data_IF_895660513724
#
_entry.id   IF_895660513724
#
_cell.length_a   1.000
_cell.length_b   1.000
_cell.length_c   1.000
_cell.angle_alpha   90.00
_cell.angle_beta   90.00
_cell.angle_gamma   90.00
#
_symmetry.space_group_name_H-M   'P 1'
#
loop_
_entity.id
_entity.type
_entity.pdbx_description
1 polymer ?
#
# COMPACT_ATOMS: atom_id res chain seq x y z
N UNK A 1 3.32 12.02 -18.49
CA UNK A 1 3.56 10.66 -19.72
C UNK A 1 2.43 9.74 -19.89
N UNK A 2 1.32 10.26 -20.44
CA UNK A 2 0.16 8.73 -20.80
C UNK A 2 0.35 7.47 -21.21
N UNK A 3 0.55 6.75 -20.82
CA UNK A 3 0.77 4.92 -20.87
C UNK A 3 -0.20 4.36 -22.49
N UNK A 4 -0.02 3.94 -23.35
CA UNK A 4 -0.50 3.41 -24.20
C UNK A 4 -1.63 2.45 -23.52
N UNK A 5 -2.83 2.14 -24.38
CA UNK A 5 -3.41 1.13 -23.04
C UNK A 5 -3.32 -0.16 -24.00
N UNK A 6 -3.36 -1.26 -22.96
CA UNK A 6 -2.90 -2.83 -22.65
C UNK A 6 -3.82 -3.20 -23.97
N UNK A 7 -3.76 -4.50 -25.26
CA UNK A 7 -4.33 -4.47 -25.58
C UNK A 7 -5.45 -5.79 -25.27
N UNK A 8 -6.76 -5.02 -25.94
CA UNK A 8 -8.23 -6.25 -25.64
C UNK A 8 -7.48 -7.71 -25.22
N UNK A 9 -7.13 -8.50 -25.45
CA UNK A 9 -6.15 -9.73 -25.61
C UNK A 9 -5.91 -9.78 -24.73
N UNK A 10 -4.80 -9.09 -24.14
CA UNK A 10 -4.34 -9.79 -22.88
C UNK A 10 -5.11 -8.87 -21.21
N UNK A 11 -5.85 -8.22 -21.72
CA UNK A 11 -7.11 -7.57 -20.75
C UNK A 11 -7.85 -8.55 -20.15
N UNK A 12 -7.99 -9.61 -21.03
CA UNK A 12 -9.03 -10.16 -21.45
C UNK A 12 -8.93 -11.54 -20.40
N UNK A 13 -7.06 -12.39 -21.45
CA UNK A 13 -7.22 -13.11 -20.57
C UNK A 13 -6.34 -13.15 -18.75
N UNK A 14 -5.80 -11.54 -18.53
CA UNK A 14 -5.69 -11.07 -17.38
C UNK A 14 -7.03 -11.49 -16.77
N UNK A 15 -8.22 -11.02 -16.83
CA UNK A 15 -9.51 -10.61 -16.49
C UNK A 15 -10.20 -12.13 -16.23
N UNK A 16 -9.32 -13.43 -17.26
CA UNK A 16 -9.83 -14.98 -16.76
C UNK A 16 -8.91 -15.31 -15.99
N UNK A 17 -8.11 -14.40 -15.17
CA UNK A 17 -6.85 -15.31 -14.38
C UNK A 17 -7.26 -14.96 -13.09
N UNK A 18 -7.63 -13.51 -13.05
CA UNK A 18 -7.83 -13.16 -11.87
C UNK A 18 -8.27 -13.46 -10.68
N UNK A 19 -9.26 -14.64 -11.06
CA UNK A 19 -10.20 -15.11 -10.33
C UNK A 19 -9.43 -16.53 -9.75
N UNK A 20 -7.37 -16.70 -9.88
CA UNK A 20 -6.48 -17.15 -8.97
C UNK A 20 -5.81 -17.24 -8.23
N UNK A 21 -6.36 -17.75 -6.96
CA UNK A 21 -6.00 -16.72 -5.51
C UNK A 21 -6.44 -15.88 -5.03
N UNK A 22 -7.22 -15.39 -5.21
CA UNK A 22 -8.52 -14.90 -3.51
C UNK A 22 -8.50 -15.85 -2.69
N UNK A 23 -7.61 -15.34 -1.40
CA UNK A 23 -7.67 -16.38 -0.32
C UNK A 23 -9.06 -16.49 -0.08
N UNK A 24 -9.63 -17.32 1.29
CA UNK A 24 -10.97 -17.48 1.47
C UNK A 24 -11.62 -15.65 1.40
N UNK A 25 -12.88 -16.08 1.41
CA UNK A 25 -13.77 -15.00 1.71
C UNK A 25 -12.96 -14.29 3.05
N UNK A 26 -13.41 -13.23 3.18
CA UNK A 26 -13.03 -12.39 4.21
C UNK A 26 -14.47 -12.38 5.10
N UNK A 27 -14.39 -12.36 5.95
CA UNK A 27 -15.52 -12.53 7.44
C UNK A 27 -15.93 -11.53 8.08
N UNK A 28 -16.70 -10.90 8.69
CA UNK A 28 -16.70 -10.08 10.14
C UNK A 28 -17.46 -8.85 9.36
N UNK A 29 -17.23 -8.02 9.78
CA UNK A 29 -17.71 -6.45 9.93
C UNK A 29 -16.84 -5.60 8.67
N UNK A 30 -17.11 -4.64 8.02
CA UNK A 30 -16.14 -4.16 6.92
C UNK A 30 -14.57 -3.79 7.90
N UNK A 31 -14.31 -3.53 8.50
CA UNK A 31 -13.21 -3.19 9.54
C UNK A 31 -12.58 -4.09 9.54
N UNK A 32 -13.37 -5.27 10.26
CA UNK A 32 -12.62 -6.78 10.27
C UNK A 32 -11.83 -7.44 8.92
N UNK A 33 -12.79 -7.17 7.63
CA UNK A 33 -12.51 -7.52 6.29
C UNK A 33 -11.40 -6.74 5.90
N UNK A 34 -11.01 -5.22 5.95
CA UNK A 34 -9.86 -4.34 5.68
C UNK A 34 -8.55 -4.57 6.72
N UNK A 35 -9.01 -5.31 8.01
CA UNK A 35 -7.71 -5.69 8.52
C UNK A 35 -7.13 -7.08 8.25
N UNK A 36 -8.10 -8.49 8.09
CA UNK A 36 -7.93 -9.29 6.84
C UNK A 36 -6.67 -9.40 5.71
N UNK A 37 -7.51 -7.91 5.66
CA UNK A 37 -6.78 -7.71 3.90
C UNK A 37 -5.28 -7.25 4.00
N UNK A 38 -5.39 -6.61 5.44
CA UNK A 38 -3.85 -5.63 5.82
C UNK A 38 -3.08 -7.39 6.17
N UNK A 39 -3.49 -8.34 6.95
CA UNK A 39 -2.83 -8.99 7.41
C UNK A 39 -2.19 -9.99 6.20
N UNK A 40 -3.26 -10.66 5.18
CA UNK A 40 -3.02 -10.88 4.24
C UNK A 40 -2.11 -10.33 3.40
N UNK A 41 -1.57 -8.92 3.35
CA UNK A 41 -0.26 -8.30 2.69
C UNK A 41 0.95 -8.77 2.83
N UNK A 42 0.88 -9.25 4.39
CA UNK A 42 2.08 -9.94 4.82
C UNK A 42 2.39 -12.12 4.24
N UNK A 43 3.71 -11.83 3.43
CA UNK A 43 3.83 -13.25 3.29
C UNK A 43 5.28 -13.78 4.38
N UNK A 44 4.41 -15.11 5.03
CA UNK A 44 5.87 -15.82 5.79
C UNK A 44 6.67 -16.16 4.11
N UNK A 45 7.84 -16.34 4.80
CA UNK A 45 9.36 -16.84 4.39
C UNK A 45 10.13 -17.40 5.39
N UNK A 46 10.47 -18.85 5.02
CA UNK A 46 11.40 -19.41 5.82
C UNK A 46 12.78 -19.66 5.24
N UNK A 47 13.80 -19.53 5.22
CA UNK A 47 15.30 -19.76 4.93
C UNK A 47 15.49 -20.13 5.72
N UNK A 48 16.59 -21.27 5.48
CA UNK A 48 17.33 -21.70 6.79
C UNK A 48 16.95 -22.35 8.25
N UNK A 49 16.14 -22.78 7.87
CA UNK A 49 15.59 -22.38 9.69
C UNK A 49 14.83 -21.13 9.84
N UNK A 50 15.18 -20.20 9.64
CA UNK A 50 14.98 -18.87 10.18
C UNK A 50 13.25 -18.58 9.08
N UNK A 51 12.25 -17.84 9.86
CA UNK A 51 11.29 -17.32 9.61
C UNK A 51 10.81 -15.82 9.70
N UNK A 52 10.53 -15.20 9.00
CA UNK A 52 9.95 -13.80 8.90
C UNK A 52 8.76 -13.73 8.20
N UNK A 53 7.77 -12.58 8.88
CA UNK A 53 6.51 -11.94 8.25
C UNK A 53 6.75 -11.01 7.62
N UNK A 54 7.06 -10.76 6.28
CA UNK A 54 7.13 -9.81 5.32
C UNK A 54 6.06 -9.17 4.57
N UNK A 55 6.02 -7.55 4.40
CA UNK A 55 5.04 -7.17 3.88
C UNK A 55 5.23 -6.79 2.24
N UNK A 56 4.97 -6.53 1.36
CA UNK A 56 5.49 -6.21 0.05
C UNK A 56 5.97 -5.15 0.07
N UNK A 57 7.25 -4.84 -0.29
CA UNK A 57 7.79 -3.65 -0.68
C UNK A 57 7.12 -2.44 -1.53
N UNK A 58 8.02 -1.07 -1.63
CA UNK A 58 6.83 -0.20 -2.38
C UNK A 58 7.12 -0.49 -3.94
N UNK A 59 6.45 -0.21 -4.77
CA UNK A 59 6.99 -0.56 -6.42
C UNK A 59 6.02 0.05 -6.97
N UNK A 60 6.03 0.62 -7.82
CA UNK A 60 5.74 1.46 -8.82
C UNK A 60 6.39 2.02 -10.37
N UNK A 61 5.27 1.30 -11.48
CA UNK A 61 6.34 1.96 -12.88
C UNK A 61 6.96 3.11 -12.80
N UNK A 62 7.74 3.72 -13.36
CA UNK A 62 8.38 4.56 -13.28
C UNK A 62 8.80 5.63 -11.88
N UNK A 63 9.27 4.66 -10.61
CA UNK A 63 9.48 4.98 -9.62
C UNK A 63 11.04 4.87 -9.36
N UNK A 64 11.97 5.12 -8.04
CA UNK A 64 12.89 4.91 -7.94
C UNK A 64 13.78 3.64 -8.34
N UNK A 65 12.92 2.54 -8.41
CA UNK A 65 13.61 0.72 -8.51
C UNK A 65 12.94 0.65 -9.92
N UNK A 66 12.63 1.45 -10.43
CA UNK A 66 12.38 1.05 -11.61
C UNK A 66 13.68 0.36 -12.51
N UNK A 67 14.74 0.96 -12.34
CA UNK A 67 16.25 0.20 -13.06
C UNK A 67 16.08 -1.19 -12.75
N UNK A 68 15.63 -1.61 -11.32
CA UNK A 68 15.72 -3.04 -10.78
C UNK A 68 15.05 -3.74 -11.45
N UNK A 69 14.26 -3.24 -11.93
CA UNK A 69 12.96 -4.51 -13.36
C UNK A 69 13.76 -5.94 -13.62
N UNK A 70 14.69 -4.76 -14.63
CA UNK A 70 15.52 -5.69 -15.60
C UNK A 70 16.23 -6.88 -14.46
N UNK A 71 17.03 -6.30 -13.54
CA UNK A 71 17.83 -7.22 -13.20
C UNK A 71 16.39 -8.21 -11.88
N UNK A 72 15.38 -7.98 -12.00
CA UNK A 72 14.39 -8.80 -11.24
C UNK A 72 13.87 -9.74 -12.25
N UNK A 73 13.62 -9.63 -13.31
CA UNK A 73 13.68 -10.32 -14.78
C UNK A 73 14.78 -11.27 -15.03
N UNK A 74 16.00 -11.03 -14.46
CA UNK A 74 17.22 -11.94 -15.38
C UNK A 74 17.52 -12.50 -14.19
N UNK A 75 16.88 -11.93 -12.72
CA UNK A 75 17.13 -13.18 -11.65
C UNK A 75 16.48 -14.27 -11.80
N UNK A 76 14.88 -14.14 -12.46
CA UNK A 76 14.08 -15.29 -12.63
C UNK A 76 14.29 -15.82 -13.81
N UNK A 77 15.24 -15.92 -14.65
CA UNK A 77 15.63 -16.75 -15.91
C UNK A 77 15.67 -18.44 -15.74
N UNK A 78 15.01 -18.69 -15.92
CA UNK A 78 15.32 -20.09 -15.81
C UNK A 78 13.90 -20.81 -15.05
N UNK A 79 13.05 -19.66 -13.86
CA UNK A 79 12.19 -19.84 -13.26
C UNK A 79 10.82 -19.63 -13.66
N UNK A 80 10.99 -18.78 -14.76
CA UNK A 80 9.71 -18.33 -15.67
C UNK A 80 9.43 -19.48 -16.20
N UNK A 81 7.61 -19.36 -16.31
CA UNK A 81 6.87 -20.54 -16.97
C UNK A 81 5.74 -20.93 -16.14
N UNK A 82 4.77 -22.00 -16.87
CA UNK A 82 4.11 -22.46 -16.20
C UNK A 82 3.81 -23.88 -15.77
N UNK A 83 5.15 -24.25 -15.10
CA UNK A 83 5.60 -25.73 -14.77
C UNK A 83 5.43 -25.73 -13.36
N UNK A 84 5.04 -26.23 -12.49
CA UNK A 84 4.56 -26.57 -10.86
C UNK A 84 6.06 -25.77 -10.83
N UNK A 85 6.19 -24.94 -9.42
CA UNK A 85 7.62 -24.08 -8.94
C UNK A 85 7.97 -23.23 -9.97
N UNK A 86 7.43 -22.86 -10.84
CA UNK A 86 7.54 -21.59 -11.95
C UNK A 86 6.70 -20.60 -11.53
N UNK A 87 7.31 -19.36 -12.10
CA UNK A 87 6.29 -18.18 -11.95
C UNK A 87 5.76 -17.93 -13.31
N UNK A 88 4.43 -18.00 -13.62
CA UNK A 88 4.08 -17.32 -14.27
C UNK A 88 4.41 -15.80 -14.95
N UNK A 89 4.86 -15.58 -16.15
CA UNK A 89 5.27 -14.29 -16.78
C UNK A 89 4.37 -12.90 -16.63
N UNK A 90 3.33 -13.26 -16.69
CA UNK A 90 2.09 -12.44 -15.94
C UNK A 90 2.06 -12.14 -15.15
N UNK A 91 2.39 -13.20 -13.94
CA UNK A 91 2.42 -12.99 -12.51
C UNK A 91 3.60 -12.00 -12.16
N UNK A 92 4.77 -12.52 -12.61
CA UNK A 92 6.40 -11.34 -12.29
C UNK A 92 5.93 -10.59 -13.49
N UNK A 93 5.12 -9.64 -14.29
CA UNK A 93 4.98 -8.59 -15.08
C UNK A 93 4.31 -7.64 -13.91
N UNK A 94 3.35 -8.23 -13.39
CA UNK A 94 2.40 -7.72 -12.38
C UNK A 94 3.09 -7.04 -11.72
N UNK A 95 3.43 -7.83 -10.82
CA UNK A 95 4.42 -7.67 -9.74
C UNK A 95 5.53 -6.69 -9.90
N UNK A 96 6.10 -6.85 -11.16
CA UNK A 96 7.33 -5.72 -11.55
C UNK A 96 6.61 -4.49 -12.01
N UNK A 97 5.16 -4.54 -12.13
CA UNK A 97 4.33 -3.30 -12.55
C UNK A 97 4.26 -2.78 -11.51
N UNK A 98 4.21 -3.13 -9.91
CA UNK A 98 3.40 -2.75 -8.79
C UNK A 98 2.10 -2.81 -8.75
N UNK A 99 1.50 -4.05 -9.67
CA UNK A 99 0.17 -4.28 -9.46
C UNK A 99 -0.06 -5.84 -9.30
N UNK A 100 1.01 -6.54 -8.58
CA UNK A 100 0.76 -7.76 -7.78
C UNK A 100 -0.29 -8.18 -7.01
N UNK A 101 -0.69 -9.05 -6.90
CA UNK A 101 -1.30 -9.65 -5.44
C UNK A 101 -0.45 -10.02 -4.56
N UNK A 102 -0.56 -9.90 -3.07
CA UNK A 102 0.17 -10.29 -2.14
C UNK A 102 0.74 -11.66 -2.38
N UNK A 103 -0.08 -12.54 -2.51
CA UNK A 103 -0.09 -13.53 -3.16
C UNK A 103 1.22 -14.05 -4.37
N UNK A 104 0.88 -13.12 -5.54
CA UNK A 104 1.72 -12.73 -6.64
C UNK A 104 3.31 -12.42 -6.04
N UNK A 105 3.20 -11.56 -4.97
CA UNK A 105 4.49 -10.98 -4.72
C UNK A 105 5.13 -11.71 -3.92
N UNK A 106 4.65 -12.34 -2.82
CA UNK A 106 5.28 -13.68 -1.91
C UNK A 106 5.42 -14.67 -3.22
N UNK A 107 5.24 -15.39 -4.16
CA UNK A 107 5.86 -15.88 -5.29
C UNK A 107 6.88 -15.68 -5.93
N UNK A 108 6.66 -14.47 -6.63
CA UNK A 108 8.07 -13.89 -7.17
C UNK A 108 8.77 -13.82 -5.59
N UNK A 109 8.72 -13.28 -4.96
CA UNK A 109 9.89 -13.41 -4.09
C UNK A 109 10.41 -14.72 -3.41
N UNK A 110 9.79 -15.46 -3.19
CA UNK A 110 10.27 -16.57 -3.07
C UNK A 110 11.00 -17.19 -4.04
N UNK A 111 10.79 -16.89 -4.90
CA UNK A 111 11.43 -17.69 -6.24
C UNK A 111 12.77 -17.28 -6.29
N UNK A 112 12.78 -15.91 -6.07
CA UNK A 112 14.13 -15.14 -6.27
C UNK A 112 15.15 -15.26 -4.53
N UNK A 113 14.50 -15.72 -3.69
CA UNK A 113 15.06 -16.33 -2.27
C UNK A 113 15.59 -18.04 -3.26
N UNK A 114 14.78 -18.52 -3.51
CA UNK A 114 15.33 -19.65 -4.39
C UNK A 114 16.25 -20.02 -5.03
N UNK A 115 16.48 -18.93 -5.78
CA UNK A 115 17.33 -18.36 -7.22
C UNK A 115 18.76 -17.61 -6.45
N UNK A 116 18.78 -18.06 -4.75
CA UNK A 116 20.20 -17.69 -4.20
C UNK A 116 20.11 -16.03 -4.30
N UNK A 117 19.26 -15.27 -4.50
CA UNK A 117 18.84 -13.65 -4.74
C UNK A 117 18.93 -12.95 -3.00
N UNK A 118 18.49 -13.65 -2.34
CA UNK A 118 18.48 -13.26 -1.26
C UNK A 118 20.62 -12.79 -0.56
N UNK A 119 20.41 -11.29 -0.28
CA UNK A 119 21.54 -10.87 0.53
C UNK A 119 22.19 -11.96 1.66
N UNK A 120 23.35 -11.50 1.52
CA UNK A 120 24.15 -11.73 3.42
C UNK A 120 23.43 -11.43 4.56
N UNK A 121 23.60 -11.70 5.86
CA UNK A 121 23.72 -10.14 6.36
C UNK A 121 24.53 -9.70 6.82
N UNK A 122 24.20 -7.98 6.86
CA UNK A 122 25.39 -6.91 7.15
C UNK A 122 24.75 -6.23 7.92
N UNK A 123 25.36 -5.18 8.57
CA UNK A 123 24.73 -4.17 9.48
C UNK A 123 23.59 -3.27 9.06
N UNK A 124 23.28 -2.94 7.67
CA UNK A 124 22.00 -2.00 7.42
C UNK A 124 20.93 -3.50 6.97
N UNK A 125 21.30 -4.74 7.07
CA UNK A 125 20.32 -5.54 6.90
C UNK A 125 20.82 -6.77 8.01
N UNK A 126 20.74 -6.42 9.05
CA UNK A 126 21.19 -8.22 10.14
C UNK A 126 20.08 -8.87 10.23
N UNK A 127 18.71 -8.81 9.69
CA UNK A 127 17.48 -9.52 10.17
C UNK A 127 17.14 -10.12 8.84
N UNK A 128 16.26 -11.21 8.69
CA UNK A 128 15.85 -11.82 7.28
C UNK A 128 15.00 -10.94 6.77
N UNK A 129 14.55 -10.28 7.45
CA UNK A 129 12.97 -9.34 6.98
C UNK A 129 13.56 -8.04 6.88
N UNK A 130 14.74 -7.70 6.67
CA UNK A 130 15.38 -6.45 6.18
C UNK A 130 15.58 -6.91 5.13
N UNK A 131 16.46 -8.00 4.86
CA UNK A 131 17.24 -8.75 3.48
C UNK A 131 16.38 -8.95 2.62
N UNK A 132 15.16 -9.46 2.87
CA UNK A 132 13.92 -10.18 2.24
C UNK A 132 13.72 -8.20 1.63
N UNK A 133 13.44 -7.57 2.65
CA UNK A 133 12.72 -6.16 2.16
C UNK A 133 13.82 -5.54 0.94
N UNK A 134 15.46 -5.63 1.13
CA UNK A 134 16.52 -5.25 0.45
C UNK A 134 16.58 -5.84 -0.99
N UNK A 135 15.89 -7.23 -0.91
CA UNK A 135 15.85 -8.08 -2.08
C UNK A 135 14.99 -7.62 -2.89
N UNK A 136 13.85 -7.43 -2.29
CA UNK A 136 12.10 -6.58 -3.08
C UNK A 136 12.59 -5.46 -3.86
N UNK A 137 13.53 -4.25 -3.07
CA UNK A 137 13.57 -3.09 -3.58
C UNK A 137 15.29 -3.47 -5.13
N UNK A 138 16.13 -4.32 -4.84
CA UNK A 138 17.04 -4.52 -5.20
C UNK A 138 17.08 -5.14 -6.81
N UNK A 139 15.41 -5.94 -6.79
CA UNK A 139 14.62 -6.75 -7.84
C UNK A 139 13.55 -6.06 -8.66
N UNK A 140 13.23 -5.21 -7.58
CA UNK A 140 11.83 -4.56 -8.26
C UNK A 140 10.61 -5.07 -7.98
N UNK A 141 10.73 -5.72 -7.19
CA UNK A 141 9.41 -6.51 -7.01
C UNK A 141 8.44 -5.49 -5.60
N UNK A 142 7.33 -5.80 -5.91
CA UNK A 142 6.68 -4.95 -4.99
C UNK A 142 4.94 -4.56 -5.34
N UNK A 143 4.17 -3.79 -4.65
CA UNK A 143 3.01 -3.35 -4.31
C UNK A 143 3.05 -2.14 -4.69
N UNK A 144 2.18 -1.10 -5.41
CA UNK A 144 1.55 0.39 -4.87
C UNK A 144 0.90 0.67 -4.16
N UNK A 145 0.49 2.08 -4.25
CA UNK A 145 -0.42 2.48 -2.98
C UNK A 145 -1.79 2.13 -3.60
N UNK A 146 -2.09 2.11 -5.40
CA UNK A 146 -3.65 2.24 -5.81
C UNK A 146 -3.87 0.25 -6.62
N UNK A 147 -2.55 0.12 -6.59
CA UNK A 147 -2.77 -1.67 -6.60
C UNK A 147 -3.22 -2.14 -4.81
N UNK A 148 -2.44 -1.67 -3.69
CA UNK A 148 -2.90 -2.21 -3.00
C UNK A 148 -3.97 -1.96 -2.53
N UNK A 149 -4.59 -0.29 -2.41
CA UNK A 149 -5.98 -0.05 -1.77
C UNK A 149 -7.18 -0.73 -2.55
N UNK A 150 -6.97 -1.08 -4.26
CA UNK A 150 -7.81 -1.61 -4.61
C UNK A 150 -8.41 -3.12 -5.02
N UNK A 151 -7.22 -4.14 -4.43
CA UNK A 151 -7.82 -5.36 -3.97
C UNK A 151 -8.11 -5.43 -2.76
N UNK A 152 -7.72 -4.74 -1.98
CA UNK A 152 -8.09 -4.79 -0.29
C UNK A 152 -9.73 -4.27 -0.30
N UNK A 153 -9.43 -3.20 -0.93
CA UNK A 153 -11.34 -2.32 -0.85
C UNK A 153 -12.28 -3.80 -1.57
N UNK A 154 -11.65 -4.50 -2.63
CA UNK A 154 -12.41 -5.04 -3.91
C UNK A 154 -13.05 -6.64 -3.00
N UNK A 155 -11.73 -6.92 -1.89
CA UNK A 155 -11.92 -8.02 -1.72
C UNK A 155 -12.72 -7.66 0.25
N UNK A 156 -12.44 -6.85 0.53
CA UNK A 156 -12.96 -6.41 1.69
C UNK A 156 -14.64 -5.76 1.43
N UNK A 157 -15.11 -5.87 0.58
CA UNK A 157 -16.54 -5.69 0.04
C UNK A 157 -16.86 -6.81 -0.03
N UNK A 158 -15.93 -7.94 -0.80
CA UNK A 158 -16.59 -9.40 -1.54
C UNK A 158 -17.10 -8.97 -2.89
N UNK A 159 -16.84 -8.37 -3.43
CA UNK A 159 -16.81 -7.66 -4.95
C UNK A 159 -15.42 -8.02 -5.82
N UNK A 160 -15.30 -7.97 -6.70
CA UNK A 160 -13.98 -7.88 -8.01
C UNK A 160 -14.39 -6.18 -8.19
N UNK A 161 -12.83 -5.51 -8.71
CA UNK A 161 -12.57 -4.17 -9.38
C UNK A 161 -13.72 -3.93 -10.22
N UNK A 162 -14.57 -4.84 -11.18
CA UNK A 162 -15.29 -4.73 -12.32
C UNK A 162 -16.84 -4.54 -11.30
N UNK A 163 -17.03 -5.07 -10.77
CA UNK A 163 -18.70 -4.74 -9.95
C UNK A 163 -18.43 -3.35 -9.18
N UNK A 164 -17.30 -2.99 -8.48
CA UNK A 164 -16.86 -2.07 -8.10
C UNK A 164 -16.79 -0.68 -9.29
N UNK A 165 -17.24 -0.90 -10.44
CA UNK A 165 -16.84 -0.15 -11.84
C UNK A 165 -15.45 0.65 -11.57
N UNK A 166 -14.67 -0.27 -11.20
CA UNK A 166 -13.25 0.05 -11.59
C UNK A 166 -12.45 -0.38 -12.43
N UNK A 167 -11.35 0.39 -12.81
CA UNK A 167 -10.87 -0.66 -14.63
C UNK A 167 -9.83 -1.78 -13.79
N UNK A 168 -8.79 -2.49 -15.06
CA UNK A 168 -8.25 -3.92 -14.66
C UNK A 168 -6.84 -3.10 -13.29
N UNK A 169 -6.21 -3.50 -12.75
CA UNK A 169 -4.90 -2.94 -11.72
C UNK A 169 -3.94 -2.38 -12.78
N UNK A 170 -4.13 -3.50 -13.87
CA UNK A 170 -2.52 -2.44 -14.79
C UNK A 170 -3.02 -1.00 -15.55
N UNK A 171 -4.30 -0.49 -15.18
CA UNK A 171 -5.02 0.51 -16.05
C UNK A 171 -5.94 1.13 -14.83
N UNK A 172 -6.04 0.85 -13.13
CA UNK A 172 -6.40 1.03 -11.99
C UNK A 172 -6.79 2.82 -12.75
N UNK A 173 -7.86 3.45 -11.92
CA UNK A 173 -8.34 4.88 -11.66
C UNK A 173 -9.04 5.50 -10.72
N UNK A 174 -8.50 5.17 -9.62
CA UNK A 174 -8.80 5.19 -8.19
C UNK A 174 -8.23 7.19 -7.88
N UNK A 175 -7.35 7.64 -8.96
CA UNK A 175 -7.80 9.09 -9.25
C UNK A 175 -8.83 10.11 -10.20
N UNK A 176 -9.70 8.80 -10.40
CA UNK A 176 -10.87 9.28 -10.77
C UNK A 176 -12.31 8.84 -10.68
N UNK A 177 -12.29 8.87 -9.09
CA UNK A 177 -13.14 7.83 -8.57
C UNK A 177 -14.60 9.01 -8.42
N UNK A 178 -14.59 10.54 -8.59
CA UNK A 178 -15.24 11.52 -8.53
C UNK A 178 -16.18 11.08 -9.78
N UNK A 179 -16.14 10.55 -11.10
CA UNK A 179 -16.96 9.85 -12.24
C UNK A 179 -17.41 8.59 -12.15
N UNK A 180 -16.59 8.03 -10.95
CA UNK A 180 -17.38 6.95 -10.77
C UNK A 180 -18.34 6.46 -10.23
N UNK A 181 -20.02 6.27 -11.03
CA UNK A 181 -21.05 6.14 -10.09
C UNK A 181 -21.28 5.16 -9.12
N UNK A 182 -20.75 4.18 -8.91
CA UNK A 182 -20.69 3.35 -7.65
C UNK A 182 -19.83 4.19 -6.48
N UNK A 183 -19.31 5.05 -6.39
CA UNK A 183 -18.64 5.74 -5.39
C UNK A 183 -19.34 6.99 -4.91
N UNK A 184 -19.45 7.22 -3.89
CA UNK A 184 -20.22 8.72 -3.17
C UNK A 184 -19.16 9.32 -2.91
N UNK A 185 -18.33 11.04 -3.09
CA UNK A 185 -17.74 11.16 -2.81
C UNK A 185 -18.26 12.33 -0.86
N UNK A 186 -17.24 12.37 -0.41
CA UNK A 186 -17.36 12.59 1.15
C UNK A 186 -16.25 13.90 1.30
N UNK A 187 -16.47 14.41 2.74
CA UNK A 187 -15.27 15.35 2.77
C UNK A 187 -14.82 14.23 3.50
N UNK A 188 -13.31 14.71 3.71
CA UNK A 188 -12.32 13.66 4.26
C UNK A 188 -12.70 13.21 5.76
N UNK A 189 -12.25 14.49 6.18
CA UNK A 189 -13.05 14.43 7.86
C UNK A 189 -14.04 13.91 8.26
N UNK A 190 -15.17 13.60 7.19
CA UNK A 190 -16.10 12.70 7.21
C UNK A 190 -16.36 11.03 6.79
N UNK A 191 -15.03 10.87 6.40
CA UNK A 191 -14.50 9.51 5.62
C UNK A 191 -15.26 8.61 6.69
N UNK A 192 -15.86 7.11 6.29
CA UNK A 192 -15.64 6.34 6.76
C UNK A 192 -15.06 5.16 6.91
N UNK A 193 -14.97 4.38 7.69
CA UNK A 193 -14.41 2.59 7.48
C UNK A 193 -14.57 1.99 6.06
N UNK A 194 -13.50 2.08 4.96
CA UNK A 194 -13.90 1.43 4.01
C UNK A 194 -13.96 2.84 2.71
N UNK A 195 -13.44 3.45 3.19
CA UNK A 195 -13.70 4.92 2.54
C UNK A 195 -12.11 5.16 1.69
N UNK A 196 -12.08 5.40 0.55
CA UNK A 196 -11.14 5.59 -0.16
C UNK A 196 -10.67 7.21 0.10
N UNK A 197 -9.46 7.41 0.33
CA UNK A 197 -9.20 8.80 0.26
C UNK A 197 -7.86 8.99 -1.27
N UNK A 198 -7.99 9.76 -1.81
CA UNK A 198 -7.30 10.01 -3.01
C UNK A 198 -6.59 11.47 -2.48
N UNK A 199 -5.17 11.36 -2.79
CA UNK A 199 -4.18 12.99 -2.73
C UNK A 199 -3.83 13.18 -3.85
N UNK A 200 -4.11 14.32 -4.26
CA UNK A 200 -2.86 15.19 -5.19
C UNK A 200 -1.34 15.24 -5.02
N UNK A 201 -0.78 15.42 -5.70
CA UNK A 201 0.46 15.73 -5.80
C UNK A 201 1.13 16.87 -5.08
N UNK A 202 2.11 16.96 -4.91
CA UNK A 202 2.83 18.50 -4.47
C UNK A 202 3.45 18.91 -5.70
N UNK A 203 3.72 18.18 -6.75
CA UNK A 203 4.31 18.65 -8.07
C UNK A 203 3.13 17.94 -9.40
N UNK A 204 3.34 18.16 -10.46
CA UNK A 204 3.04 17.36 -11.39
C UNK A 204 3.30 16.57 -12.31
N UNK A 205 4.84 16.28 -11.38
CA UNK A 205 5.72 15.14 -11.93
C UNK A 205 5.72 14.00 -10.85
N UNK A 206 4.90 14.41 -10.12
CA UNK A 206 4.54 13.17 -8.95
C UNK A 206 3.13 12.23 -9.31
N UNK A 207 2.99 11.33 -8.71
CA UNK A 207 2.06 10.46 -8.79
C UNK A 207 1.23 10.53 -7.51
N UNK A 208 -0.08 11.48 -7.33
CA UNK A 208 -0.84 11.64 -6.30
C UNK A 208 -0.63 9.83 -5.63
N UNK A 209 -1.44 9.99 -4.57
CA UNK A 209 -1.41 9.03 -3.19
C UNK A 209 -3.07 8.25 -3.33
N UNK A 210 -3.14 7.05 -2.81
CA UNK A 210 -4.59 6.81 -2.51
C UNK A 210 -4.15 5.77 -1.20
N UNK A 211 -5.31 6.12 0.02
CA UNK A 211 -5.45 5.46 1.41
C UNK A 211 -6.49 4.76 1.24
N UNK A 212 -6.56 3.77 2.14
CA UNK A 212 -7.85 3.20 2.69
C UNK A 212 -8.15 3.11 3.59
N UNK A 213 -9.12 3.61 4.52
CA UNK A 213 -9.55 3.90 5.53
C UNK A 213 -10.07 2.52 6.34
N UNK A 214 -9.21 2.00 7.27
CA UNK A 214 -9.77 1.21 8.23
C UNK A 214 -10.37 1.42 9.56
N UNK A 215 -10.22 2.81 9.47
CA UNK A 215 -10.80 3.43 11.28
C UNK A 215 -11.12 4.99 10.89
N UNK A 216 -12.22 5.13 11.78
CA UNK A 216 -12.19 6.45 11.88
C UNK A 216 -13.02 6.52 12.98
N UNK A 217 -12.22 7.64 14.46
CA UNK A 217 -12.66 7.87 15.71
C UNK A 217 -12.32 9.05 16.10
N UNK A 218 -13.30 9.62 16.75
CA UNK A 218 -13.10 10.74 17.12
C UNK A 218 -12.52 10.79 18.77
N UNK A 219 -11.44 11.79 18.96
CA UNK A 219 -10.68 11.88 20.35
C UNK A 219 -10.70 13.14 20.42
N UNK A 220 -10.21 13.23 22.27
CA UNK A 220 -9.53 14.16 22.80
C UNK A 220 -8.38 14.31 22.90
N UNK A 221 -7.48 15.59 22.78
CA UNK A 221 -5.92 15.39 22.79
C UNK A 221 -5.33 14.99 24.50
N UNK A 222 -6.25 15.27 25.35
CA UNK A 222 -5.97 14.23 26.62
C UNK A 222 -6.13 12.80 26.40
N UNK A 223 -6.68 11.98 25.50
CA UNK A 223 -6.38 10.39 24.61
C UNK A 223 -5.09 10.42 23.90
N UNK A 224 -4.94 11.38 23.29
CA UNK A 224 -3.57 11.03 22.70
C UNK A 224 -1.75 11.50 23.05
N UNK A 225 -2.39 11.71 24.60
CA UNK A 225 -0.95 11.93 24.91
C UNK A 225 0.60 11.58 24.72
N UNK A 226 0.19 9.84 25.08
CA UNK A 226 1.27 9.17 24.28
C UNK A 226 1.48 8.89 23.59
N UNK A 227 0.98 9.41 22.15
CA UNK A 227 1.41 9.31 20.88
C UNK A 227 2.28 10.41 20.46
N UNK A 228 2.51 11.11 21.13
CA UNK A 228 3.28 12.35 21.13
C UNK A 228 4.18 12.61 21.88
N UNK A 229 6.06 13.17 21.04
CA UNK A 229 6.78 13.49 21.98
C UNK A 229 6.73 14.21 23.19
N UNK A 230 7.20 13.62 24.37
CA UNK A 230 7.46 14.34 25.44
C UNK A 230 8.03 16.09 25.26
N UNK A 231 7.12 16.72 25.64
CA UNK A 231 7.81 18.35 25.43
C UNK A 231 8.38 18.72 24.13
N UNK A 232 7.33 17.98 23.10
CA UNK A 232 7.39 19.10 21.38
C UNK A 232 6.46 20.23 21.74
N UNK A 233 6.90 21.44 21.27
CA UNK A 233 6.07 22.30 21.38
C UNK A 233 4.62 22.51 20.36
N UNK A 234 5.04 21.71 19.18
CA UNK A 234 3.98 21.47 18.07
C UNK A 234 3.15 20.60 18.43
N UNK A 235 3.26 19.42 19.62
CA UNK A 235 2.32 18.54 19.56
C UNK A 235 1.11 19.35 20.52
N UNK A 236 1.33 20.82 21.25
CA UNK A 236 0.22 21.56 22.09
C UNK A 236 -0.83 21.65 21.55
N UNK A 237 -1.32 21.81 20.79
CA UNK A 237 -2.20 22.68 20.08
C UNK A 237 -3.25 20.70 20.05
N UNK A 238 -2.89 20.43 19.96
CA UNK A 238 -3.28 18.97 19.40
C UNK A 238 -3.56 18.15 21.06
N UNK A 239 -2.73 18.41 22.12
CA UNK A 239 -2.49 18.03 23.53
C UNK A 239 -3.68 18.96 24.10
N UNK A 240 -4.45 19.66 24.11
CA UNK A 240 -5.42 20.71 24.21
C UNK A 240 -6.50 20.73 23.69
N UNK A 241 -6.78 20.52 22.49
CA UNK A 241 -7.66 19.94 21.21
C UNK A 241 -9.11 19.16 22.01
N UNK A 242 -10.03 19.52 22.11
CA UNK A 242 -11.26 18.70 22.37
C UNK A 242 -11.76 17.92 21.62
N UNK A 243 -11.75 18.26 20.19
CA UNK A 243 -12.00 17.53 19.09
C UNK A 243 -11.14 17.15 18.13
N UNK A 244 -10.35 16.01 18.16
CA UNK A 244 -9.64 15.15 17.36
C UNK A 244 -10.24 14.27 16.21
N UNK A 245 -9.90 14.48 15.21
CA UNK A 245 -10.43 13.29 14.06
C UNK A 245 -9.24 12.53 13.98
N UNK A 246 -9.51 10.99 14.21
CA UNK A 246 -8.69 9.92 13.87
C UNK A 246 -8.70 9.35 12.52
N UNK A 247 -7.85 8.92 11.71
CA UNK A 247 -8.06 8.09 11.11
C UNK A 247 -7.12 7.31 10.71
N UNK A 248 -7.34 6.09 10.77
CA UNK A 248 -6.40 4.83 10.54
C UNK A 248 -6.48 4.39 9.41
N UNK A 249 -5.19 4.66 8.47
CA UNK A 249 -5.39 4.24 6.96
C UNK A 249 -4.30 3.37 6.60
N UNK A 250 -4.61 2.40 5.79
CA UNK A 250 -3.82 1.07 4.87
C UNK A 250 -3.18 2.17 3.82
N UNK A 251 -2.02 1.65 3.38
CA UNK A 251 -1.52 1.71 1.92
C UNK A 251 -0.25 0.82 1.83
N UNK A 252 0.19 1.15 0.36
CA UNK A 252 1.44 0.97 0.00
C UNK A 252 2.43 2.41 0.17
N UNK A 253 3.06 2.76 0.70
CA UNK A 253 3.70 3.67 1.08
C UNK A 253 5.11 4.03 0.52
N UNK A 254 5.12 4.94 0.00
CA UNK A 254 7.03 5.03 -1.13
C UNK A 254 8.00 5.25 0.01
N UNK A 255 9.31 5.03 -0.70
CA UNK A 255 10.32 4.90 0.22
C UNK A 255 11.05 6.48 0.49
N UNK A 256 9.69 7.80 0.55
CA UNK A 256 10.43 9.00 0.70
C UNK A 256 11.55 9.39 -0.31
N UNK A 257 11.88 10.59 0.12
CA UNK A 257 12.98 11.32 -0.91
C UNK A 257 14.37 10.56 -1.18
N UNK A 258 14.49 9.63 -0.18
CA UNK A 258 15.73 9.07 0.31
C UNK A 258 15.71 7.54 -0.52
N UNK A 259 14.83 7.25 -0.57
CA UNK A 259 14.92 5.72 -1.45
C UNK A 259 14.47 5.03 -0.08
N UNK A 260 14.43 4.88 0.96
CA UNK A 260 15.11 3.94 2.44
C UNK A 260 14.20 2.57 2.18
N UNK A 261 14.31 1.20 1.75
CA UNK A 261 13.84 0.45 1.63
C UNK A 261 12.91 -0.34 2.71
N UNK A 262 13.83 0.37 4.00
CA UNK A 262 12.77 -0.55 5.26
C UNK A 262 11.82 0.21 5.25
N UNK A 263 11.64 1.68 5.22
CA UNK A 263 10.52 2.23 5.29
C UNK A 263 9.13 2.21 4.26
N UNK A 264 9.63 1.52 3.23
CA UNK A 264 8.34 1.82 1.72
C UNK A 264 7.66 0.46 1.47
N UNK A 265 6.54 0.10 1.27
CA UNK A 265 5.36 -0.87 0.99
C UNK A 265 4.04 -0.82 2.06
N UNK A 266 3.59 -1.89 1.93
CA UNK A 266 2.30 -1.91 2.37
C UNK A 266 2.35 -1.93 4.02
N UNK A 267 1.85 -0.63 4.61
CA UNK A 267 1.84 -0.17 6.09
C UNK A 267 0.34 0.55 6.68
N UNK A 268 0.48 0.39 7.89
CA UNK A 268 -0.56 1.02 8.48
C UNK A 268 -0.55 2.88 8.88
N UNK A 269 -0.72 3.87 8.57
CA UNK A 269 -0.39 4.97 9.34
C UNK A 269 -1.81 5.42 9.81
N UNK A 270 -1.35 6.23 10.89
CA UNK A 270 -2.27 7.20 11.53
C UNK A 270 -2.65 8.79 11.09
N UNK A 271 -3.29 9.60 10.61
CA UNK A 271 -3.95 10.40 10.27
C UNK A 271 -4.63 11.43 11.70
N UNK A 272 -3.86 11.94 12.33
CA UNK A 272 -4.89 13.24 13.42
C UNK A 272 -4.86 14.30 12.75
N UNK A 273 -6.29 14.46 13.31
CA UNK A 273 -6.70 15.81 12.31
C UNK A 273 -7.11 17.24 13.33
N UNK A 274 -6.99 18.12 14.21
CA UNK A 274 -7.25 18.91 15.23
C UNK A 274 -8.44 19.79 14.29
N UNK A 275 -9.56 19.40 14.63
CA UNK A 275 -10.72 20.29 14.13
C UNK A 275 -10.61 21.94 14.58
N UNK A 276 -9.97 22.48 16.12
CA UNK A 276 -9.72 23.92 16.15
C UNK A 276 -9.24 24.20 15.95
N UNK A 277 -7.99 23.57 14.85
CA UNK A 277 -6.69 24.22 14.07
C UNK A 277 -6.53 24.27 12.95
N UNK A 278 -7.51 23.34 12.37
CA UNK A 278 -7.05 22.85 11.14
C UNK A 278 -5.69 21.79 10.75
N UNK A 279 -4.74 21.49 11.87
CA UNK A 279 -3.65 21.21 11.73
C UNK A 279 -3.26 19.21 11.69
N UNK A 280 -3.16 18.96 11.07
CA UNK A 280 -2.17 17.96 11.17
C UNK A 280 -1.28 16.91 11.65
N UNK A 281 -1.71 16.21 11.89
CA UNK A 281 0.02 15.40 12.54
C UNK A 281 -0.48 13.68 11.86
N UNK A 282 0.56 12.82 12.14
CA UNK A 282 0.70 12.15 11.88
C UNK A 282 1.65 10.56 12.28
N UNK A 283 1.67 9.59 12.26
CA UNK A 283 2.40 8.55 12.81
C UNK A 283 2.35 7.62 11.49
N UNK A 284 3.72 7.76 10.94
CA UNK A 284 4.17 7.04 9.88
C UNK A 284 4.10 5.54 10.21
N UNK A 285 4.45 5.30 11.24
CA UNK A 285 5.13 3.84 11.76
C UNK A 285 4.66 3.33 12.82
N UNK A 286 4.19 1.95 12.67
CA UNK A 286 4.15 1.57 14.61
C UNK A 286 5.38 2.00 15.43
N UNK A 287 4.50 2.71 16.04
CA UNK A 287 5.66 2.57 17.65
C UNK A 287 6.62 3.85 17.60
N UNK A 288 5.74 4.89 16.81
CA UNK A 288 6.88 5.85 16.16
C UNK A 288 5.91 6.93 17.29
N UNK A 289 6.43 7.76 17.93
CA UNK A 289 5.75 9.61 17.74
C UNK A 289 5.10 10.08 16.58
N UNK A 290 4.02 10.99 16.90
CA UNK A 290 3.24 11.35 15.86
C UNK A 290 3.67 12.68 15.88
N UNK A 291 4.28 13.01 14.87
CA UNK A 291 5.32 14.49 13.79
C UNK A 291 3.13 15.03 13.28
N UNK A 292 4.02 16.62 13.67
CA UNK A 292 3.07 17.80 13.13
C UNK A 292 3.03 17.75 12.04
N UNK A 293 2.60 17.60 10.63
CA UNK A 293 3.09 17.21 9.17
C UNK A 293 2.39 18.88 9.05
N UNK A 294 1.40 19.96 9.55
CA UNK A 294 0.66 21.24 9.07
C UNK A 294 -0.47 20.77 8.04
N UNK A 295 -0.48 21.50 6.95
CA UNK A 295 -1.79 21.52 6.38
C UNK A 295 -2.60 20.20 6.05
N UNK A 296 -1.53 18.89 6.02
CA UNK A 296 -2.07 17.94 5.08
C UNK A 296 -1.33 16.45 6.11
N UNK A 297 -1.86 15.44 5.94
CA UNK A 297 -1.41 14.27 7.12
C UNK A 297 -0.04 13.86 6.39
N UNK A 298 0.34 14.15 4.90
CA UNK A 298 0.76 13.34 4.30
C UNK A 298 1.92 14.16 3.53
N UNK A 299 3.05 14.94 3.73
CA UNK A 299 4.50 15.21 2.88
C UNK A 299 3.94 16.46 1.96
N UNK A 300 2.58 17.10 2.29
CA UNK A 300 2.24 18.54 1.43
C UNK A 300 1.10 17.77 0.47
N UNK A 301 0.95 16.41 0.58
CA UNK A 301 0.03 16.24 -0.90
C UNK A 301 -1.34 16.49 -0.38
N UNK A 302 -2.27 17.08 -1.41
CA UNK A 302 -3.29 18.02 -0.96
C UNK A 302 -4.39 16.99 -1.25
N UNK A 303 -5.32 16.72 0.30
CA UNK A 303 -6.33 15.92 0.02
C UNK A 303 -7.54 16.22 -0.51
N UNK A 304 -7.92 15.66 -1.29
CA UNK A 304 -8.76 15.33 -2.26
C UNK A 304 -10.10 15.22 -2.17
N UNK A 305 -10.66 14.17 -2.05
CA UNK A 305 -11.16 13.88 -1.30
C UNK A 305 -11.86 12.64 -1.01
N UNK A 306 -12.69 11.80 -0.23
CA UNK A 306 -13.20 10.27 0.47
C UNK A 306 -13.79 9.52 -0.23
N UNK A 307 -14.03 8.28 -0.79
CA UNK A 307 -14.90 7.91 -1.72
C UNK A 307 -15.36 6.82 -0.76
N UNK A 308 -17.13 6.19 -0.64
CA UNK A 308 -17.00 5.57 -0.30
C UNK A 308 -18.19 5.19 -0.97
N UNK A 309 -18.01 3.28 -1.40
CA UNK A 309 -18.62 2.55 -1.99
C UNK A 309 -20.08 2.80 -2.18
N UNK A 310 -20.95 2.94 -3.18
CA UNK A 310 -22.52 2.57 -2.64
C UNK A 310 -23.30 1.56 -2.30
#
# INVERSE_FOLDING_TARGET
>A
MARGPVSPAVARFMAARQVGAAGPPLTGTLGDRINQGYDRAFHRYEVNGERADVSPHFRMAGGFNQKNVAAGMKALEGRLGTKPGQVPLDVAGRVMAGRGTPADVGRVTQALIDAGKLPAADTAHPTLESRIRQMMWDHGVGIDCAGYVQQTLAAAHGKTPAQLGLKDPLNEDLGALDHNPNFQRRHVLDAAVGDVITLKDVSPSEPGHTVLVAEHLERTGAEMVTYFKPGDPRAEPFLRSRALTVLVVDSSWGAGEHGKAEGAGVNRQTWIHDRETGQWAAIKREHTPAEVTGETPYDGHTLVGAYGVR
#
